data_IF_886669746842
#
_entry.id   IF_886669746842
#
_cell.length_a   1.000
_cell.length_b   1.000
_cell.length_c   1.000
_cell.angle_alpha   90.00
_cell.angle_beta   90.00
_cell.angle_gamma   90.00
#
_symmetry.space_group_name_H-M   'P 1'
#
loop_
_entity.id
_entity.type
_entity.pdbx_description
1 polymer ?
#
# COMPACT_ATOMS: atom_id res chain seq x y z
N UNK A 1 -22.82 2.21 3.66
CA UNK A 1 -21.77 1.04 3.00
C UNK A 1 -20.85 1.21 4.46
N UNK A 2 -20.94 -0.05 4.76
CA UNK A 2 -19.57 -0.20 5.89
C UNK A 2 -18.33 0.38 5.46
N UNK A 3 -17.60 0.83 5.67
CA UNK A 3 -15.81 0.77 5.23
C UNK A 3 -15.18 0.06 5.90
N UNK A 4 -14.88 -0.99 5.12
CA UNK A 4 -13.74 -1.93 5.83
C UNK A 4 -12.39 -1.25 5.95
N UNK A 5 -11.45 -1.95 6.78
CA UNK A 5 -10.33 -1.48 7.26
C UNK A 5 -8.78 -1.64 5.69
N UNK A 6 -9.41 -2.71 5.60
CA UNK A 6 -8.88 -3.09 4.11
C UNK A 6 -9.53 -3.82 3.11
N UNK A 7 -9.36 -3.48 1.90
CA UNK A 7 -10.54 -3.28 0.38
C UNK A 7 -9.74 -4.32 -0.20
N UNK A 8 -10.28 -5.68 -0.34
CA UNK A 8 -10.23 -6.75 -1.04
C UNK A 8 -10.75 -6.57 -2.49
N UNK A 9 -10.03 -6.49 -3.65
CA UNK A 9 -10.16 -6.60 -5.15
C UNK A 9 -10.41 -8.05 -4.99
N UNK A 10 -9.42 -9.13 -4.88
CA UNK A 10 -9.62 -10.28 -4.95
C UNK A 10 -8.95 -11.26 -4.27
N UNK A 11 -9.28 -12.16 -3.68
CA UNK A 11 -9.10 -13.42 -2.53
C UNK A 11 -7.82 -14.54 -3.31
N UNK A 12 -6.57 -14.08 -2.74
CA UNK A 12 -5.84 -15.01 -3.77
C UNK A 12 -5.85 -16.89 -3.22
N UNK A 13 -5.44 -17.33 -3.86
CA UNK A 13 -5.77 -18.85 -3.41
C UNK A 13 -3.96 -19.25 -2.82
N UNK A 14 -4.07 -18.83 -1.76
CA UNK A 14 -2.38 -19.86 -1.19
C UNK A 14 -2.51 -21.29 -0.31
N UNK A 15 -1.53 -22.02 -0.11
CA UNK A 15 -1.05 -22.77 0.79
C UNK A 15 -0.01 -22.80 1.67
N UNK A 16 -0.24 -22.46 2.78
CA UNK A 16 0.89 -22.21 3.96
C UNK A 16 1.54 -20.98 3.49
N UNK A 17 0.91 -19.65 3.59
CA UNK A 17 1.54 -18.40 2.72
C UNK A 17 2.38 -17.94 4.46
N UNK A 18 3.22 -16.97 4.01
CA UNK A 18 4.52 -15.98 4.83
C UNK A 18 3.94 -15.02 4.70
N UNK A 19 3.40 -13.88 5.57
CA UNK A 19 2.92 -12.93 5.68
C UNK A 19 4.60 -12.08 5.47
N UNK A 20 5.04 -11.09 4.55
CA UNK A 20 6.00 -10.54 5.18
C UNK A 20 5.75 -8.99 5.02
N UNK A 21 5.84 -7.83 6.05
CA UNK A 21 5.19 -6.91 5.97
C UNK A 21 6.46 -5.77 6.22
N UNK A 22 6.62 -4.86 5.24
CA UNK A 22 7.33 -3.40 5.50
C UNK A 22 6.92 -2.51 5.35
N UNK A 23 7.36 -1.98 6.35
CA UNK A 23 6.27 -0.46 6.49
C UNK A 23 7.05 1.08 6.59
N UNK A 24 6.70 2.19 5.87
CA UNK A 24 7.28 3.64 6.03
C UNK A 24 7.11 4.22 7.40
N UNK A 25 8.16 5.28 7.65
CA UNK A 25 8.14 5.87 8.72
C UNK A 25 9.42 5.42 9.67
N UNK A 26 8.94 5.60 11.34
CA UNK A 26 9.88 5.75 12.18
C UNK A 26 10.85 4.26 11.87
N UNK A 27 10.57 3.36 11.65
CA UNK A 27 11.08 2.27 11.58
C UNK A 27 11.99 1.30 10.33
N UNK A 28 11.98 2.54 9.25
CA UNK A 28 12.40 2.41 8.35
C UNK A 28 13.37 3.34 7.76
N UNK A 29 15.17 3.40 8.81
CA UNK A 29 16.01 4.32 8.29
C UNK A 29 16.77 3.65 7.03
N UNK A 30 17.47 4.78 6.44
CA UNK A 30 17.70 4.45 4.79
C UNK A 30 16.97 3.35 4.23
N UNK A 31 15.23 3.64 4.22
CA UNK A 31 14.35 2.93 3.42
C UNK A 31 14.34 1.46 3.05
N UNK A 32 14.95 0.55 4.27
CA UNK A 32 15.45 -0.93 4.05
C UNK A 32 13.64 -1.50 4.73
N UNK A 33 13.02 -1.05 5.56
CA UNK A 33 11.70 -1.73 5.76
C UNK A 33 11.13 -1.87 4.37
N UNK A 34 10.51 -0.89 4.09
CA UNK A 34 9.83 -0.40 2.44
C UNK A 34 10.98 -1.38 0.98
N UNK A 35 11.84 -0.43 0.69
CA UNK A 35 13.02 -1.23 -0.13
C UNK A 35 12.81 -2.91 -0.05
N UNK A 36 13.19 -3.60 0.90
CA UNK A 36 13.43 -4.99 1.14
C UNK A 36 11.87 -5.36 0.58
N UNK A 37 10.50 -4.92 0.61
CA UNK A 37 9.28 -5.74 0.46
C UNK A 37 9.29 -5.01 -1.06
N UNK A 38 8.96 -3.79 -1.16
CA UNK A 38 9.32 -3.64 -2.58
C UNK A 38 10.16 -4.28 -3.41
N UNK A 39 11.21 -5.10 -3.24
CA UNK A 39 12.09 -5.61 -3.84
C UNK A 39 11.46 -7.35 -4.19
N UNK A 40 11.38 -7.63 -3.01
CA UNK A 40 10.57 -8.95 -3.29
C UNK A 40 9.42 -8.98 -3.98
N UNK A 41 8.53 -7.99 -3.93
CA UNK A 41 7.30 -8.33 -4.69
C UNK A 41 8.09 -7.56 -6.03
N UNK A 42 8.83 -7.13 -6.49
CA UNK A 42 9.22 -7.46 -7.75
C UNK A 42 9.94 -8.86 -8.46
N UNK A 43 10.62 -9.60 -7.60
CA UNK A 43 11.59 -10.87 -7.19
C UNK A 43 10.79 -12.34 -7.43
N UNK A 44 9.16 -12.06 -7.05
CA UNK A 44 8.41 -13.03 -6.52
C UNK A 44 7.29 -12.66 -7.80
N UNK A 45 7.83 -11.87 -8.97
CA UNK A 45 6.15 -11.17 -9.83
C UNK A 45 4.64 -11.04 -8.94
N UNK A 46 4.95 -10.62 -7.45
CA UNK A 46 3.94 -10.53 -6.81
C UNK A 46 2.61 -9.52 -7.18
N UNK A 47 1.69 -9.88 -7.18
CA UNK A 47 0.60 -9.36 -7.61
C UNK A 47 -0.51 -8.67 -6.39
N UNK A 48 -0.84 -7.38 -6.71
CA UNK A 48 -1.39 -6.73 -6.07
C UNK A 48 -3.04 -7.50 -5.67
N UNK A 49 -3.59 -7.52 -4.32
CA UNK A 49 -5.29 -8.53 -4.19
C UNK A 49 -5.74 -7.58 -3.06
N UNK A 50 -5.60 -6.31 -2.50
CA UNK A 50 -5.99 -5.69 -1.60
C UNK A 50 -5.28 -4.44 -1.72
N UNK A 51 -6.04 -3.79 -0.64
CA UNK A 51 -5.74 -2.23 -0.46
C UNK A 51 -5.82 -1.90 1.20
N UNK A 52 -5.13 -1.04 2.01
CA UNK A 52 -5.34 -0.56 3.45
C UNK A 52 -6.20 1.03 3.16
N UNK A 53 -7.57 0.95 3.67
CA UNK A 53 -8.42 1.68 3.69
C UNK A 53 -7.89 3.11 4.57
N UNK A 54 -7.35 3.83 4.07
CA UNK A 54 -6.12 5.05 5.12
C UNK A 54 -7.25 5.94 5.78
N UNK A 55 -8.52 6.15 5.52
CA UNK A 55 -9.35 6.65 6.72
C UNK A 55 -9.09 5.87 8.20
N UNK A 56 -9.14 4.91 7.93
CA UNK A 56 -8.83 4.30 9.68
C UNK A 56 -7.64 4.87 10.29
N UNK A 57 -6.55 4.57 10.01
CA UNK A 57 -5.34 4.80 9.67
C UNK A 57 -4.56 5.83 9.92
N UNK A 58 -4.74 6.96 9.24
CA UNK A 58 -3.88 8.04 8.63
C UNK A 58 -4.42 9.38 9.11
N UNK A 59 -3.76 10.06 9.51
CA UNK A 59 -4.53 11.64 9.55
C UNK A 59 -3.59 12.65 8.30
N UNK A 60 -4.30 13.30 7.50
CA UNK A 60 -4.48 13.60 6.48
C UNK A 60 -3.53 14.95 6.99
N UNK A 61 -2.95 15.53 7.93
CA UNK A 61 -3.20 16.66 8.06
C UNK A 61 -0.90 16.51 8.58
N UNK A 62 -0.82 15.24 8.85
CA UNK A 62 0.51 14.75 8.60
C UNK A 62 0.99 13.81 7.41
N UNK A 63 -0.12 13.05 7.02
CA UNK A 63 0.55 11.96 5.87
C UNK A 63 -0.57 12.41 4.58
N UNK A 64 -0.16 13.76 3.74
CA UNK A 64 -0.76 14.27 2.74
C UNK A 64 -0.89 13.00 1.47
N UNK A 65 -2.07 13.29 1.18
CA UNK A 65 -1.98 12.84 -0.31
C UNK A 65 -1.20 13.57 -1.23
N UNK A 66 -0.48 12.30 -2.22
CA UNK A 66 0.40 12.84 -3.40
C UNK A 66 -0.98 13.41 -4.88
N UNK A 67 -0.56 14.57 -5.22
CA UNK A 67 -1.86 14.60 -6.25
C UNK A 67 -0.72 14.79 -7.55
N UNK A 68 -1.24 14.79 -8.91
CA UNK A 68 -0.75 15.07 -9.49
C UNK A 68 -2.03 16.23 -10.76
N UNK A 69 -1.36 17.55 -11.05
CA UNK A 69 -2.14 18.23 -11.88
C UNK A 69 -1.52 18.56 -13.03
N UNK A 70 -2.57 18.13 -14.36
CA UNK A 70 -2.16 18.70 -15.09
C UNK A 70 -2.87 19.60 -16.26
N UNK A 71 -2.42 20.79 -16.96
CA UNK A 71 -3.03 21.58 -17.60
C UNK A 71 -4.23 22.92 -16.54
N UNK A 72 -4.08 22.48 -15.23
CA UNK A 72 -4.88 23.29 -14.06
C UNK A 72 -5.93 22.00 -13.81
N UNK A 73 -6.25 20.78 -14.28
CA UNK A 73 -6.92 19.51 -13.66
C UNK A 73 -6.23 18.76 -12.85
N UNK A 74 -7.21 18.15 -11.56
CA UNK A 74 -6.21 17.34 -11.25
C UNK A 74 -6.60 15.92 -12.02
N UNK A 75 -5.68 15.41 -12.14
CA UNK A 75 -5.56 14.24 -12.88
C UNK A 75 -5.64 12.86 -12.01
N UNK A 76 -4.83 12.69 -10.66
CA UNK A 76 -4.50 11.43 -9.87
C UNK A 76 -4.14 12.07 -8.55
N UNK A 77 -5.23 11.62 -7.62
CA UNK A 77 -4.87 11.60 -6.00
C UNK A 77 -4.47 10.36 -5.61
N UNK A 78 -3.32 10.02 -4.87
CA UNK A 78 -3.01 9.09 -4.34
C UNK A 78 -2.81 9.16 -2.87
N UNK A 79 -3.75 8.25 -2.14
CA UNK A 79 -3.58 8.72 -0.80
C UNK A 79 -2.40 8.27 -0.15
N UNK A 80 -2.24 8.56 1.17
CA UNK A 80 -1.44 7.76 2.07
C UNK A 80 -1.66 5.79 2.02
N UNK A 81 -0.76 4.96 2.30
CA UNK A 81 -1.62 3.61 2.69
C UNK A 81 -1.17 2.25 2.47
N UNK A 82 -1.30 1.49 2.49
CA UNK A 82 -0.25 0.09 2.38
C UNK A 82 -1.13 -0.72 0.99
N UNK A 83 -0.38 -1.45 0.51
CA UNK A 83 -0.82 -2.41 -0.88
C UNK A 83 -0.16 -3.73 -0.09
N UNK A 84 -1.43 -5.01 -0.29
CA UNK A 84 -1.04 -6.51 -0.22
C UNK A 84 -0.94 -6.95 -1.81
N UNK A 85 0.26 -7.78 -1.69
CA UNK A 85 0.54 -8.40 -2.66
C UNK A 85 0.62 -10.11 -2.54
N UNK A 86 0.49 -10.99 -3.11
CA UNK A 86 -0.03 -12.20 -3.56
C UNK A 86 1.02 -12.98 -5.07
N UNK A 87 1.74 -13.94 -4.66
CA UNK A 87 2.37 -14.17 -5.99
C UNK A 87 0.88 -15.86 -6.73
#
# INVERSE_FOLDING_TARGET
MSEEAIQIDRMPVLKDPLFIAGFEGWGNALNVSQGMTDFLIEKLPAKPFARLNPDFFYRFDENRPIVDIQDGFLKELTPPGGTFYAT
#
